data_IF_335147987566
#
_entry.id   IF_335147987566
#
_cell.length_a   1.000
_cell.length_b   1.000
_cell.length_c   1.000
_cell.angle_alpha   90.00
_cell.angle_beta   90.00
_cell.angle_gamma   90.00
#
_symmetry.space_group_name_H-M   'P 1'
#
loop_
_entity.id
_entity.type
_entity.pdbx_description
1 polymer ?
#
# COMPACT_ATOMS: atom_id res chain seq x y z
N UNK A 1 -3.75 -25.14 -33.68
CA UNK A 1 -3.71 -24.07 -34.23
C UNK A 1 -3.49 -23.29 -33.03
N UNK A 2 -2.81 -21.75 -33.20
CA UNK A 2 -2.34 -20.98 -32.43
C UNK A 2 -3.25 -19.48 -32.25
N UNK A 3 -3.72 -18.64 -30.97
CA UNK A 3 -3.98 -17.09 -31.47
C UNK A 3 -3.30 -16.70 -32.10
N UNK A 4 -4.29 -15.74 -33.05
CA UNK A 4 -3.79 -14.31 -33.41
C UNK A 4 -2.78 -13.41 -32.61
N UNK A 5 -1.65 -12.58 -32.82
CA UNK A 5 -0.99 -11.58 -31.84
C UNK A 5 -1.85 -10.88 -31.40
N UNK A 6 -2.95 -10.49 -32.29
CA UNK A 6 -4.23 -9.47 -31.58
C UNK A 6 -4.98 -10.34 -30.38
N UNK A 7 -5.39 -11.56 -30.59
CA UNK A 7 -6.33 -12.42 -29.39
C UNK A 7 -5.42 -12.82 -28.41
N UNK A 8 -4.25 -12.91 -28.24
CA UNK A 8 -2.97 -13.15 -27.30
C UNK A 8 -3.01 -12.41 -26.40
N UNK A 9 -2.77 -10.55 -27.28
CA UNK A 9 -2.54 -9.51 -26.38
C UNK A 9 -3.50 -9.28 -25.79
N UNK A 10 -4.69 -9.45 -26.24
CA UNK A 10 -5.91 -9.17 -25.43
C UNK A 10 -6.12 -9.78 -24.48
N UNK A 11 -5.86 -11.41 -24.17
CA UNK A 11 -5.85 -12.01 -23.21
C UNK A 11 -4.79 -11.80 -22.30
N UNK A 12 -3.94 -11.09 -22.99
CA UNK A 12 -3.04 -10.96 -22.12
C UNK A 12 -3.44 -9.23 -21.12
N UNK A 13 -4.37 -8.65 -21.85
CA UNK A 13 -4.66 -7.48 -21.02
C UNK A 13 -5.43 -7.54 -19.67
N UNK A 14 -6.54 -8.72 -19.93
CA UNK A 14 -7.14 -9.55 -18.93
C UNK A 14 -6.47 -10.12 -17.95
N UNK A 15 -5.88 -10.43 -17.84
CA UNK A 15 -4.91 -11.29 -16.95
C UNK A 15 -4.11 -10.19 -15.94
N UNK A 16 -3.36 -9.02 -16.81
CA UNK A 16 -2.31 -8.05 -15.95
C UNK A 16 -3.45 -6.92 -15.57
N UNK A 17 -4.23 -6.49 -16.53
CA UNK A 17 -5.40 -5.38 -15.86
C UNK A 17 -4.70 -4.61 -16.27
N UNK A 18 -4.22 -4.07 -16.77
CA UNK A 18 -3.28 -2.85 -17.86
C UNK A 18 -3.74 -2.58 -18.85
N UNK A 19 -4.36 -1.32 -18.82
CA UNK A 19 -5.36 -0.37 -20.02
C UNK A 19 -4.25 -0.21 -20.84
N UNK A 20 -3.36 0.38 -20.48
CA UNK A 20 -1.92 0.42 -21.50
C UNK A 20 -1.92 -0.36 -22.55
N UNK A 21 -2.07 -1.66 -22.39
CA UNK A 21 -2.13 -3.01 -23.17
C UNK A 21 -3.14 -2.98 -23.88
N UNK A 22 -4.15 -2.68 -23.76
CA UNK A 22 -5.45 -2.55 -25.14
C UNK A 22 -5.15 -1.69 -26.18
N UNK A 23 -4.55 -0.75 -25.55
CA UNK A 23 -4.09 0.68 -26.63
C UNK A 23 -2.99 -0.21 -27.74
N UNK A 24 -2.18 -1.21 -26.94
CA UNK A 24 -0.61 -1.27 -27.51
C UNK A 24 -0.96 -2.64 -28.56
N UNK A 25 -2.44 -2.95 -28.20
CA UNK A 25 -2.99 -4.44 -28.97
C UNK A 25 -3.08 -4.44 -30.37
N UNK A 26 -4.39 -3.04 -30.18
CA UNK A 26 -4.61 -2.00 -31.69
C UNK A 26 -3.09 -1.94 -32.56
N UNK A 27 -2.55 -1.28 -31.93
CA UNK A 27 -1.05 -0.82 -32.34
C UNK A 27 -0.38 -2.04 -33.06
N UNK A 28 -0.31 -2.82 -32.53
CA UNK A 28 -0.04 -4.06 -32.97
C UNK A 28 -0.81 -5.24 -33.98
N UNK A 29 -2.13 -5.09 -33.81
CA UNK A 29 -2.71 -5.67 -35.23
C UNK A 29 -2.59 -4.74 -36.57
N UNK A 30 -2.31 -3.69 -36.24
CA UNK A 30 -2.13 -2.43 -37.41
C UNK A 30 -1.11 -2.78 -37.80
N UNK A 31 0.38 -2.96 -37.23
CA UNK A 31 1.53 -3.27 -37.43
C UNK A 31 2.21 -4.48 -38.52
N UNK A 32 0.96 -5.56 -37.37
CA UNK A 32 1.64 -7.14 -37.73
C UNK A 32 0.98 -7.33 -39.12
N UNK A 33 0.34 -6.71 -39.76
CA UNK A 33 -0.33 -6.41 -40.97
C UNK A 33 0.88 -5.91 -41.83
N UNK A 34 1.82 -4.70 -41.56
CA UNK A 34 2.59 -4.21 -42.93
C UNK A 34 3.78 -4.17 -42.23
N UNK A 35 4.48 -5.24 -41.37
CA UNK A 35 5.47 -5.52 -40.62
C UNK A 35 6.05 -4.71 -40.27
N UNK A 36 6.11 -3.94 -39.45
CA UNK A 36 6.84 -3.08 -39.02
C UNK A 36 7.62 -3.94 -37.65
N UNK A 37 8.21 -2.84 -36.75
CA UNK A 37 9.07 -2.96 -35.58
C UNK A 37 8.37 -4.26 -34.44
N UNK A 38 7.69 -5.25 -34.70
CA UNK A 38 6.96 -5.35 -33.80
C UNK A 38 7.85 -5.87 -32.27
N UNK A 39 9.49 -6.23 -32.93
CA UNK A 39 10.06 -6.87 -31.50
C UNK A 39 10.44 -5.62 -30.49
N UNK A 40 10.49 -4.32 -31.06
CA UNK A 40 10.82 -3.25 -30.65
C UNK A 40 9.59 -2.64 -29.82
N UNK A 41 8.62 -2.93 -29.87
CA UNK A 41 7.06 -2.87 -29.18
C UNK A 41 7.25 -3.60 -27.95
N UNK A 42 7.45 -4.76 -28.46
CA UNK A 42 6.95 -5.96 -27.25
C UNK A 42 8.20 -5.61 -26.16
N UNK A 43 9.21 -5.15 -26.71
CA UNK A 43 10.48 -5.30 -25.69
C UNK A 43 10.21 -3.93 -25.03
N UNK A 44 9.54 -2.95 -25.63
CA UNK A 44 9.22 -1.72 -24.71
C UNK A 44 7.86 -1.66 -23.87
N UNK A 45 7.06 -3.10 -24.29
CA UNK A 45 5.95 -3.30 -23.66
C UNK A 45 6.63 -3.74 -22.23
N UNK A 46 7.89 -5.02 -22.57
CA UNK A 46 8.30 -6.43 -21.50
C UNK A 46 9.25 -4.88 -20.31
N UNK A 47 9.55 -4.28 -21.03
CA UNK A 47 10.19 -2.95 -19.79
C UNK A 47 8.82 -1.89 -19.03
N UNK A 48 8.35 -1.67 -19.75
CA UNK A 48 7.31 -1.48 -18.90
C UNK A 48 6.45 -1.91 -17.57
N UNK A 49 6.03 -3.07 -18.34
CA UNK A 49 5.27 -4.16 -16.98
C UNK A 49 6.56 -4.52 -16.09
N UNK A 50 7.77 -4.82 -16.71
CA UNK A 50 8.73 -4.64 -15.18
C UNK A 50 9.25 -3.93 -14.30
N UNK A 51 9.12 -2.77 -14.84
CA UNK A 51 9.32 -1.49 -14.29
C UNK A 51 7.73 -1.56 -13.32
N UNK A 52 6.51 -2.01 -13.48
CA UNK A 52 5.27 -1.80 -13.41
C UNK A 52 5.74 -2.53 -11.98
N UNK A 53 5.90 -3.80 -12.51
CA UNK A 53 6.22 -4.98 -10.99
C UNK A 53 7.44 -4.60 -10.11
N UNK A 54 8.26 -3.58 -10.30
CA UNK A 54 9.18 -3.08 -9.40
C UNK A 54 8.57 -1.88 -8.80
N UNK A 55 7.83 -1.31 -9.18
CA UNK A 55 6.99 0.21 -8.28
C UNK A 55 5.91 -0.84 -7.25
N UNK A 56 5.08 -1.84 -7.93
CA UNK A 56 4.75 -2.55 -6.81
C UNK A 56 5.21 -2.78 -5.81
N UNK A 57 6.08 -3.61 -5.57
CA UNK A 57 6.89 -4.38 -5.17
C UNK A 57 7.57 -3.27 -3.93
N UNK A 58 8.26 -2.12 -4.70
CA UNK A 58 8.71 -1.03 -3.81
C UNK A 58 7.77 -0.11 -2.94
N UNK A 59 6.31 0.18 -3.70
CA UNK A 59 5.81 0.21 -2.64
C UNK A 59 4.96 -0.74 -1.53
N UNK A 60 4.95 -1.70 -2.14
CA UNK A 60 4.77 -2.70 -0.99
C UNK A 60 6.24 -3.15 0.25
N UNK A 61 7.42 -2.59 -0.08
CA UNK A 61 8.68 -2.56 0.89
C UNK A 61 8.45 -1.48 1.73
N UNK A 62 7.83 0.22 1.25
CA UNK A 62 8.31 0.93 2.01
C UNK A 62 6.90 1.12 2.77
N UNK A 63 5.77 0.71 2.08
CA UNK A 63 4.44 0.67 3.16
C UNK A 63 5.10 -0.47 4.43
N UNK A 64 5.86 -1.22 4.38
CA UNK A 64 6.02 -2.36 5.47
C UNK A 64 6.85 -1.52 6.11
N UNK A 65 7.92 -0.49 5.78
CA UNK A 65 9.04 0.26 6.82
C UNK A 65 7.65 1.15 7.75
N UNK A 66 7.05 2.03 7.29
CA UNK A 66 5.72 2.77 7.56
C UNK A 66 4.93 1.84 8.42
N UNK A 67 4.75 0.96 8.14
CA UNK A 67 4.09 0.48 9.40
C UNK A 67 4.72 0.03 10.73
N UNK A 68 5.39 -0.26 10.86
CA UNK A 68 6.19 -1.39 11.47
C UNK A 68 6.55 0.43 12.77
N UNK A 69 7.27 1.49 11.83
CA UNK A 69 7.49 2.26 12.66
C UNK A 69 6.32 3.21 13.34
N UNK A 70 5.09 3.13 12.70
CA UNK A 70 3.47 3.39 13.37
C UNK A 70 3.03 2.51 14.33
N UNK A 71 3.48 0.98 14.26
CA UNK A 71 2.91 0.39 15.62
C UNK A 71 3.34 0.61 16.36
N UNK A 72 4.88 1.01 16.52
CA UNK A 72 6.17 1.38 17.27
C UNK A 72 5.93 2.80 18.36
N UNK A 73 4.95 3.52 17.25
CA UNK A 73 4.50 4.76 17.96
C UNK A 73 3.30 4.74 18.66
N UNK A 74 1.97 4.34 17.97
CA UNK A 74 1.07 3.53 18.75
C UNK A 74 1.18 3.17 20.01
N UNK A 75 2.43 2.21 20.36
CA UNK A 75 2.06 2.00 21.54
C UNK A 75 3.32 2.25 22.33
N UNK A 76 3.98 3.00 21.51
CA UNK A 76 4.45 3.95 22.72
C UNK A 76 3.93 4.44 23.69
N UNK A 77 2.65 5.35 24.12
CA UNK A 77 2.12 5.33 25.14
C UNK A 77 1.39 5.03 26.15
N UNK A 78 1.06 3.69 25.41
CA UNK A 78 0.66 2.59 26.36
C UNK A 78 1.93 2.01 27.18
N UNK A 79 3.21 1.38 26.78
CA UNK A 79 4.27 0.92 27.27
C UNK A 79 4.89 2.01 28.15
N UNK A 80 5.11 3.57 27.85
CA UNK A 80 5.26 4.49 28.76
C UNK A 80 4.56 5.05 29.72
N UNK A 81 3.27 4.87 30.11
CA UNK A 81 2.40 4.77 30.90
C UNK A 81 2.54 3.49 31.99
N UNK A 82 2.76 2.29 31.17
CA UNK A 82 2.83 1.14 32.09
C UNK A 82 4.62 1.25 32.81
N UNK A 83 5.19 1.73 32.72
CA UNK A 83 6.88 2.38 32.96
C UNK A 83 6.96 2.98 34.00
N UNK A 84 6.06 4.12 33.58
CA UNK A 84 5.72 5.45 34.96
C UNK A 84 4.98 4.55 36.13
N UNK A 85 3.97 3.76 35.78
CA UNK A 85 3.09 3.07 36.83
C UNK A 85 4.24 2.24 38.06
N UNK A 86 5.33 1.52 36.92
CA UNK A 86 6.03 1.15 37.80
C UNK A 86 7.17 1.43 38.60
N UNK A 87 8.00 2.62 38.11
CA UNK A 87 8.87 3.26 38.28
C UNK A 87 8.48 4.51 39.13
N UNK A 88 7.41 5.23 39.15
CA UNK A 88 6.88 6.05 39.72
C UNK A 88 5.97 6.12 39.97
N UNK A 89 4.83 5.29 40.59
CA UNK A 89 3.83 4.74 41.04
C UNK A 89 2.91 5.93 41.55
N UNK A 90 3.17 6.86 41.94
CA UNK A 90 2.75 8.81 42.38
C UNK A 90 3.29 9.64 41.12
N UNK A 91 3.62 9.16 40.09
CA UNK A 91 3.60 10.17 39.05
C UNK A 91 2.19 10.87 38.69
N UNK A 92 1.09 10.04 38.47
CA UNK A 92 0.04 10.17 38.06
C UNK A 92 -1.01 10.38 39.49
N UNK A 93 -0.73 10.14 40.75
CA UNK A 93 -1.44 10.26 41.94
C UNK A 93 -2.13 11.77 41.69
N UNK A 94 -1.69 13.13 41.65
CA UNK A 94 -2.33 14.18 41.83
C UNK A 94 -3.30 14.26 40.58
N UNK A 95 -3.11 13.64 39.70
CA UNK A 95 -4.02 14.51 38.89
C UNK A 95 -5.39 13.19 38.44
N UNK A 96 -4.94 11.92 38.71
CA UNK A 96 -6.07 10.46 39.23
C UNK A 96 -6.99 11.19 39.98
N UNK A 97 -7.56 12.01 40.95
CA UNK A 97 -8.64 12.85 41.15
C UNK A 97 -9.76 14.01 40.80
N UNK A 98 -9.18 14.08 39.44
CA UNK A 98 -9.21 15.28 38.39
C UNK A 98 -10.53 14.93 37.64
N UNK A 99 -11.80 15.41 37.75
CA UNK A 99 -12.78 14.73 37.04
C UNK A 99 -12.50 15.47 35.61
N UNK A 100 -11.81 16.02 35.02
CA UNK A 100 -11.12 16.43 33.72
C UNK A 100 -10.04 14.92 32.75
N UNK A 101 -9.83 14.23 33.50
CA UNK A 101 -9.06 13.16 32.75
C UNK A 101 -9.35 12.20 32.75
N UNK A 102 -10.43 11.32 32.93
CA UNK A 102 -11.27 10.38 32.18
C UNK A 102 -12.11 10.76 30.83
N UNK A 103 -12.20 12.10 31.04
CA UNK A 103 -12.33 12.50 29.48
C UNK A 103 -11.16 12.82 28.38
N UNK A 104 -10.50 13.45 28.90
CA UNK A 104 -9.04 13.47 28.26
C UNK A 104 -8.40 12.04 27.90
N UNK A 105 -8.20 11.15 28.85
CA UNK A 105 -7.99 9.73 28.18
C UNK A 105 -8.82 9.18 27.30
N UNK A 106 -10.31 9.35 27.28
CA UNK A 106 -11.12 8.37 26.15
C UNK A 106 -10.84 9.90 24.92
N UNK A 107 -10.71 11.01 25.12
CA UNK A 107 -10.86 11.57 23.54
C UNK A 107 -9.43 11.06 22.86
N UNK A 108 -7.91 11.19 23.77
CA UNK A 108 -7.23 10.66 23.54
C UNK A 108 -6.75 8.95 22.78
N UNK A 109 -7.77 7.83 23.15
CA UNK A 109 -7.80 6.66 22.96
C UNK A 109 -8.32 6.48 21.74
N UNK A 110 -9.66 7.01 21.49
CA UNK A 110 -10.17 6.97 20.52
C UNK A 110 -9.50 7.70 19.22
N UNK A 111 -8.66 8.85 19.52
CA UNK A 111 -7.92 9.78 18.57
C UNK A 111 -6.83 8.21 18.02
N UNK A 112 -6.24 7.87 18.91
CA UNK A 112 -5.10 6.67 18.98
C UNK A 112 -5.60 5.56 17.57
N UNK A 113 -7.28 5.11 18.48
CA UNK A 113 -7.47 3.94 17.70
C UNK A 113 -8.01 4.42 16.17
N UNK A 114 -8.82 5.63 16.06
CA UNK A 114 -8.76 6.07 14.40
C UNK A 114 -7.34 6.42 13.98
N UNK A 115 -6.46 6.63 14.25
CA UNK A 115 -4.95 6.79 13.78
C UNK A 115 -4.97 5.11 13.18
N UNK A 116 -4.58 4.33 14.19
CA UNK A 116 -4.37 2.69 13.82
C UNK A 116 -5.26 2.61 12.90
N UNK A 117 -6.51 2.67 12.82
CA UNK A 117 -7.23 1.88 12.15
C UNK A 117 -7.30 2.87 10.47
N UNK A 118 -7.32 4.05 9.97
CA UNK A 118 -6.78 4.67 9.41
C UNK A 118 -5.21 3.99 8.46
N UNK A 119 -4.10 3.79 9.51
CA UNK A 119 -3.42 3.32 8.86
C UNK A 119 -3.48 1.32 8.37
N UNK A 120 -4.48 0.91 9.18
CA UNK A 120 -4.60 -0.35 8.51
C UNK A 120 -5.45 -0.41 7.19
N UNK A 121 -6.67 0.60 7.06
CA UNK A 121 -6.72 1.00 5.88
C UNK A 121 -6.23 0.90 4.90
N UNK A 122 -5.15 2.25 5.00
CA UNK A 122 -3.96 2.09 3.99
C UNK A 122 -3.48 0.96 3.37
N UNK A 123 -3.43 0.14 4.63
CA UNK A 123 -2.25 -1.11 4.36
C UNK A 123 -3.11 -2.40 3.50
N UNK A 124 -4.55 -1.93 3.27
CA UNK A 124 -5.66 -3.10 2.74
C UNK A 124 -5.77 -2.92 1.10
N UNK A 125 -5.60 -0.81 1.26
CA UNK A 125 -6.28 -0.36 -0.20
C UNK A 125 -4.92 -1.23 -1.05
N UNK A 126 -3.97 -1.80 -1.08
CA UNK A 126 -2.96 -2.02 -1.93
C UNK A 126 -3.20 -3.65 -2.45
N UNK A 127 -4.62 -4.19 -2.88
CA UNK A 127 -5.07 -5.35 -2.83
C UNK A 127 -6.19 -5.40 -3.65
#
# INVERSE_FOLDING_TARGET
FGLSMEQAVRKLTERVGFEGLNLLSVSLSIQSKTGGNLTEILANLSSVLRERQKLRLKIRALSAEGRVSAWIISLFPIVMFLILQLIAPSYYGKVWGNPAILPVFLIFGVWALLGDFIMYRMVTFDF
#
